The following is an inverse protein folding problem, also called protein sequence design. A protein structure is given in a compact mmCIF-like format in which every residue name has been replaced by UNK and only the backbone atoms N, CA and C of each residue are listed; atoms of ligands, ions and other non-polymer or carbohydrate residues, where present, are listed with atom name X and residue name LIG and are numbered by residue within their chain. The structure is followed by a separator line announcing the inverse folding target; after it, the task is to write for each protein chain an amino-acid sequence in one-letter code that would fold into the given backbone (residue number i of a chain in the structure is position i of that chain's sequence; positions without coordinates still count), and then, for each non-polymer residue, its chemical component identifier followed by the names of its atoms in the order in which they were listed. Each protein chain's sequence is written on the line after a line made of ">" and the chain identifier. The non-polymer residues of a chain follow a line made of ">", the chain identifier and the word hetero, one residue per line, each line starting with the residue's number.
data_IF_397316754142
#
_entry.id   IF_397316754142
#
_cell.length_a   1.000
_cell.length_b   1.000
_cell.length_c   1.000
_cell.angle_alpha   90.00
_cell.angle_beta   90.00
_cell.angle_gamma   90.00
#
_symmetry.space_group_name_H-M   'P 1'
#
loop_
_entity.id
_entity.type
_entity.pdbx_description
1 polymer ?
#
# COMPACT_ATOMS: atom_id res chain seq x y z
N UNK A 1 -30.23 -7.30 -45.03
CA UNK A 1 -28.74 -7.04 -44.28
C UNK A 1 -28.68 -6.13 -43.55
N UNK A 2 -30.30 -6.28 -41.89
CA UNK A 2 -29.69 -6.41 -40.58
C UNK A 2 -29.29 -7.90 -39.73
N UNK A 3 -29.72 -8.81 -40.73
CA UNK A 3 -29.20 -10.55 -40.01
C UNK A 3 -27.65 -10.14 -39.46
N UNK A 4 -26.98 -10.20 -40.82
CA UNK A 4 -25.75 -9.71 -40.90
C UNK A 4 -24.93 -8.72 -40.13
N UNK A 5 -25.58 -7.71 -39.38
CA UNK A 5 -24.78 -6.78 -38.57
C UNK A 5 -25.06 -7.66 -37.21
N UNK A 6 -26.31 -7.92 -36.90
CA UNK A 6 -26.31 -8.35 -35.77
C UNK A 6 -25.80 -9.67 -35.00
N UNK A 7 -25.16 -10.75 -36.00
CA UNK A 7 -24.36 -11.69 -35.53
C UNK A 7 -22.39 -11.20 -35.65
N UNK A 8 -22.73 -9.89 -36.09
CA UNK A 8 -21.13 -9.45 -36.10
C UNK A 8 -21.05 -8.70 -35.16
N UNK A 9 -21.92 -7.83 -34.47
CA UNK A 9 -21.87 -7.37 -33.34
C UNK A 9 -22.33 -8.52 -32.03
N UNK A 10 -22.63 -9.50 -32.52
CA UNK A 10 -22.94 -10.73 -31.26
C UNK A 10 -21.19 -11.44 -31.15
N UNK A 11 -20.55 -11.14 -32.16
CA UNK A 11 -19.30 -11.68 -32.50
C UNK A 11 -18.08 -11.08 -31.66
N UNK A 12 -18.42 -9.67 -31.82
CA UNK A 12 -17.20 -8.72 -31.23
C UNK A 12 -18.14 -8.39 -29.82
N UNK A 13 -19.15 -9.07 -29.45
CA UNK A 13 -18.98 -8.92 -28.14
C UNK A 13 -18.51 -9.92 -26.97
N UNK A 14 -18.93 -11.35 -27.95
CA UNK A 14 -18.21 -12.52 -27.58
C UNK A 14 -16.60 -12.44 -27.27
N UNK A 15 -15.98 -12.12 -28.29
CA UNK A 15 -14.31 -12.14 -28.46
C UNK A 15 -14.28 -10.76 -27.27
N UNK A 16 -15.27 -9.81 -27.02
CA UNK A 16 -14.56 -8.74 -25.88
C UNK A 16 -14.61 -9.27 -24.46
N UNK A 17 -15.62 -10.29 -24.69
CA UNK A 17 -16.15 -10.70 -23.07
C UNK A 17 -14.73 -11.94 -22.85
N UNK A 18 -14.46 -12.72 -23.70
CA UNK A 18 -13.76 -14.09 -23.41
C UNK A 18 -12.19 -13.01 -23.34
N UNK A 19 -11.69 -12.00 -24.15
CA UNK A 19 -10.42 -11.47 -23.58
C UNK A 19 -10.43 -10.57 -22.35
N UNK A 20 -11.62 -10.47 -22.05
CA UNK A 20 -11.53 -9.75 -20.45
C UNK A 20 -11.36 -10.49 -19.47
N UNK A 21 -12.65 -11.48 -19.75
CA UNK A 21 -12.74 -13.04 -18.95
C UNK A 21 -11.64 -13.60 -18.93
N UNK A 22 -10.72 -13.93 -19.67
CA UNK A 22 -9.29 -14.96 -19.96
C UNK A 22 -8.41 -13.94 -18.86
N UNK A 23 -7.95 -12.71 -19.20
CA UNK A 23 -7.47 -11.75 -18.40
C UNK A 23 -7.66 -12.12 -17.18
N UNK A 24 -8.93 -11.99 -16.77
CA UNK A 24 -9.29 -12.11 -14.75
C UNK A 24 -8.88 -13.34 -14.82
N UNK A 25 -9.48 -14.26 -14.99
CA UNK A 25 -9.06 -15.47 -14.65
C UNK A 25 -7.84 -16.03 -14.85
N UNK A 26 -6.75 -15.59 -15.25
CA UNK A 26 -5.17 -16.08 -15.51
C UNK A 26 -4.90 -15.10 -14.55
N UNK A 27 -5.63 -14.20 -13.98
CA UNK A 27 -4.42 -13.29 -12.79
C UNK A 27 -4.96 -14.02 -11.51
N UNK A 28 -6.93 -14.24 -11.60
CA UNK A 28 -7.11 -15.13 -9.73
C UNK A 28 -6.64 -16.51 -9.76
N UNK A 29 -6.00 -17.63 -10.72
CA UNK A 29 -5.43 -18.57 -10.48
C UNK A 29 -4.02 -18.51 -10.05
N UNK A 30 -3.31 -17.72 -10.01
CA UNK A 30 -1.76 -17.39 -9.11
C UNK A 30 -1.79 -15.95 -9.04
N UNK A 31 -2.30 -15.05 -8.37
CA UNK A 31 -2.57 -13.15 -7.60
C UNK A 31 -0.97 -13.12 -7.37
N UNK A 32 -0.82 -11.48 -7.20
CA UNK A 32 0.06 -11.04 -6.34
C UNK A 32 0.32 -10.90 -5.43
N UNK A 33 0.83 -11.04 -4.60
CA UNK A 33 1.04 -10.25 -2.97
C UNK A 33 1.92 -10.02 -2.57
N UNK A 34 1.38 -8.90 -1.60
CA UNK A 34 2.25 -8.01 -0.50
C UNK A 34 2.55 -8.77 0.78
N UNK A 35 3.65 -9.78 1.14
CA UNK A 35 3.79 -10.17 2.68
C UNK A 35 4.77 -9.17 3.07
N UNK A 36 4.67 -9.59 4.63
CA UNK A 36 5.75 -9.16 5.05
C UNK A 36 6.18 -7.56 5.70
N UNK A 37 5.24 -7.18 5.42
CA UNK A 37 5.37 -5.42 5.29
C UNK A 37 6.09 -5.18 6.71
N UNK A 38 6.81 -4.91 7.18
CA UNK A 38 7.54 -4.46 8.16
C UNK A 38 7.37 -2.74 8.09
N UNK A 39 7.02 -2.42 9.60
CA UNK A 39 6.85 -0.81 9.81
C UNK A 39 7.91 -0.73 10.92
N UNK A 40 9.24 0.58 10.34
CA UNK A 40 10.22 1.04 11.09
C UNK A 40 10.03 2.67 11.74
N UNK A 41 10.57 2.82 12.50
CA UNK A 41 10.80 4.71 12.85
C UNK A 41 12.36 4.75 12.91
N UNK A 42 12.96 5.57 12.26
CA UNK A 42 14.41 6.62 12.22
C UNK A 42 14.39 7.02 13.27
N UNK A 43 13.45 7.98 13.94
CA UNK A 43 13.75 8.79 14.91
C UNK A 43 13.57 8.07 16.69
N UNK A 44 14.02 8.12 17.08
CA UNK A 44 14.16 7.20 18.82
C UNK A 44 12.54 7.53 19.33
N UNK A 45 12.24 8.83 19.65
CA UNK A 45 11.22 9.21 20.16
C UNK A 45 9.87 8.80 19.51
N UNK A 46 9.65 8.65 17.99
CA UNK A 46 8.93 7.84 17.25
C UNK A 46 8.65 6.42 17.61
N UNK A 47 7.76 5.99 17.45
CA UNK A 47 7.39 4.69 18.21
C UNK A 47 6.15 3.73 17.24
N UNK A 48 5.97 2.46 16.40
CA UNK A 48 5.18 1.95 16.20
C UNK A 48 4.30 1.16 16.86
N UNK A 49 2.91 0.48 17.27
CA UNK A 49 2.55 -0.24 17.93
C UNK A 49 2.31 -1.66 17.19
N UNK A 50 2.61 -2.41 18.38
CA UNK A 50 2.40 -4.01 17.37
C UNK A 50 1.10 -4.99 17.86
N UNK A 51 0.38 -4.01 18.35
CA UNK A 51 -1.13 -4.74 19.03
C UNK A 51 -1.28 -5.04 20.66
N UNK A 52 0.59 -5.35 21.00
CA UNK A 52 0.50 -5.60 22.27
C UNK A 52 1.31 -4.30 22.89
N UNK A 53 2.37 -3.97 22.09
CA UNK A 53 3.08 -3.34 22.84
C UNK A 53 4.06 -1.88 22.01
N UNK A 54 5.19 -1.08 22.13
CA UNK A 54 5.47 -0.38 20.97
C UNK A 54 7.15 -0.25 21.21
N UNK A 55 7.49 -0.20 20.36
CA UNK A 55 9.01 -0.24 19.65
C UNK A 55 9.29 0.68 18.44
N UNK A 56 10.61 0.23 18.09
CA UNK A 56 10.78 0.93 16.84
C UNK A 56 10.90 0.14 15.73
N UNK A 57 10.58 -0.92 15.54
CA UNK A 57 10.03 -1.61 14.83
C UNK A 57 9.19 -3.00 14.67
N UNK A 58 8.02 -2.70 14.18
CA UNK A 58 6.77 -4.05 14.15
C UNK A 58 6.54 -4.86 13.02
N UNK A 59 6.68 -6.17 13.02
CA UNK A 59 5.94 -6.91 11.89
C UNK A 59 4.67 -6.48 11.42
N UNK A 60 4.25 -6.08 10.37
CA UNK A 60 2.82 -6.10 10.02
C UNK A 60 2.24 -7.11 9.76
N UNK A 61 2.65 -8.24 9.70
CA UNK A 61 1.81 -9.36 9.53
C UNK A 61 0.89 -9.15 10.50
N UNK A 62 1.66 -8.95 11.96
CA UNK A 62 0.66 -8.97 13.62
C UNK A 62 -0.23 -7.92 13.42
N UNK A 63 -0.23 -6.95 12.32
CA UNK A 63 -1.34 -6.18 12.60
C UNK A 63 -2.00 -5.74 11.18
N UNK A 64 -2.03 -7.42 10.25
CA UNK A 64 -2.64 -7.74 9.22
C UNK A 64 -2.59 -6.81 8.32
N UNK A 65 -1.39 -6.41 8.48
CA UNK A 65 -1.13 -5.19 7.26
C UNK A 65 -0.15 -6.40 6.19
N UNK A 66 -1.49 -7.00 5.59
CA UNK A 66 -0.57 -8.29 4.16
C UNK A 66 -1.45 -7.79 2.80
N UNK A 67 -1.86 -7.88 2.23
CA UNK A 67 -2.57 -7.80 1.00
C UNK A 67 -1.99 -9.40 0.04
N UNK A 68 -3.43 -9.77 -0.35
CA UNK A 68 -3.04 -11.44 -1.29
C UNK A 68 -4.16 -11.25 -2.26
N UNK A 69 -3.65 -11.70 -3.23
CA UNK A 69 -4.42 -12.29 -4.49
C UNK A 69 -4.56 -10.55 -4.63
N UNK A 70 -3.74 -9.89 -5.09
CA UNK A 70 -3.61 -8.81 -6.08
C UNK A 70 -4.04 -9.21 -7.33
N UNK A 71 -4.86 -8.73 -8.26
CA UNK A 71 -4.74 -8.81 -9.50
C UNK A 71 -5.24 -7.39 -10.44
N UNK A 72 -4.84 -7.15 -11.76
CA UNK A 72 -5.19 -5.78 -12.78
C UNK A 72 -6.04 -4.74 -11.90
N UNK A 73 -6.16 -3.96 -11.17
CA UNK A 73 -7.09 -3.10 -10.75
C UNK A 73 -7.58 -3.38 -9.89
N UNK A 74 -6.66 -4.47 -8.45
CA UNK A 74 -7.50 -4.42 -7.30
C UNK A 74 -7.23 -3.14 -6.53
N UNK A 75 -8.09 -3.17 -5.29
CA UNK A 75 -7.99 -2.28 -4.12
C UNK A 75 -8.09 -2.82 -3.33
N UNK A 76 -6.93 -3.10 -2.71
CA UNK A 76 -7.18 -3.89 -1.10
C UNK A 76 -7.77 -3.40 0.10
N UNK A 77 -8.04 -4.03 1.47
CA UNK A 77 -8.55 -2.84 2.47
C UNK A 77 -7.34 -1.81 2.94
N UNK A 78 -7.90 -0.88 4.15
CA UNK A 78 -7.68 -0.11 5.00
C UNK A 78 -7.19 -1.09 5.97
N UNK A 79 -5.37 -0.89 6.03
CA UNK A 79 -4.74 -1.20 7.31
C UNK A 79 -4.56 -0.40 8.36
N UNK A 80 -4.75 -0.12 9.55
CA UNK A 80 -4.79 0.59 9.94
C UNK A 80 -3.21 0.25 11.69
N UNK A 81 -2.72 1.12 11.58
CA UNK A 81 -1.37 1.30 12.88
C UNK A 81 -1.53 2.67 13.69
N UNK A 82 -0.68 2.54 14.30
CA UNK A 82 -0.54 3.73 15.61
C UNK A 82 1.11 3.90 15.37
N UNK A 83 0.85 5.52 16.03
CA UNK A 83 2.40 6.04 15.46
C UNK A 83 2.41 6.52 17.13
N UNK A 84 3.43 6.67 18.04
CA UNK A 84 3.71 7.35 19.07
C UNK A 84 4.72 8.48 18.86
N UNK A 85 4.60 9.74 19.60
CA UNK A 85 5.45 10.88 19.89
C UNK A 85 5.69 10.37 21.54
N UNK A 86 7.26 9.92 21.76
CA UNK A 86 7.26 9.60 23.31
C UNK A 86 7.92 10.94 23.74
N UNK A 87 8.27 11.92 23.01
CA UNK A 87 9.11 12.44 23.45
C UNK A 87 8.39 13.69 24.30
N UNK A 88 8.77 14.71 25.46
CA UNK A 88 8.21 15.72 26.55
C UNK A 88 6.90 16.37 25.22
N UNK A 89 6.06 16.80 25.45
CA UNK A 89 4.52 17.30 25.77
C UNK A 89 4.88 18.25 24.97
N UNK A 90 6.48 18.86 25.51
CA UNK A 90 6.77 20.78 24.55
C UNK A 90 7.73 20.53 23.13
N UNK A 91 7.48 19.12 22.82
CA UNK A 91 7.97 18.58 21.60
C UNK A 91 7.33 18.00 20.72
N UNK A 92 6.73 18.41 19.86
CA UNK A 92 5.88 18.12 18.80
C UNK A 92 6.43 17.30 17.54
N UNK A 93 5.83 16.31 16.94
CA UNK A 93 6.27 16.39 15.53
C UNK A 93 4.95 17.43 14.62
N UNK A 94 5.84 18.26 13.91
CA UNK A 94 5.53 18.84 12.87
C UNK A 94 5.05 17.93 11.36
N UNK A 95 5.57 17.21 11.39
CA UNK A 95 5.80 16.65 10.53
C UNK A 95 5.90 14.89 10.83
N UNK A 96 5.39 13.98 9.93
CA UNK A 96 5.79 12.45 10.31
C UNK A 96 5.75 12.00 8.46
N UNK A 97 7.29 11.76 8.27
CA UNK A 97 7.64 11.44 6.64
C UNK A 97 7.72 10.22 6.71
N UNK A 98 6.98 9.37 5.75
CA UNK A 98 7.08 8.03 5.15
C UNK A 98 7.76 7.69 4.14
N UNK A 99 8.65 6.79 4.12
CA UNK A 99 9.02 6.04 2.98
C UNK A 99 9.27 5.11 2.67
N UNK A 100 10.08 4.17 1.99
CA UNK A 100 10.27 2.91 1.37
C UNK A 100 12.02 2.72 1.57
N UNK A 101 12.28 2.26 2.73
CA UNK A 101 13.89 2.29 2.78
C UNK A 101 13.99 0.93 2.08
N UNK A 102 13.41 -0.07 1.89
CA UNK A 102 13.73 -1.47 1.27
C UNK A 102 12.35 -2.06 1.28
N UNK A 103 12.81 -2.87 -0.02
CA UNK A 103 11.80 -4.57 -0.54
C UNK A 103 12.90 -5.70 -0.77
N UNK A 104 12.20 -6.61 -0.87
CA UNK A 104 12.79 -7.51 -1.38
C UNK A 104 11.57 -9.23 -1.65
N UNK A 105 12.42 -9.80 -2.98
CA UNK A 105 11.51 -10.52 -3.35
C UNK A 105 11.09 -10.24 -4.71
N UNK A 106 9.89 -10.39 -5.37
CA UNK A 106 9.61 -10.15 -6.59
C UNK A 106 9.86 -8.50 -6.93
N UNK A 107 11.01 -7.74 -6.64
CA UNK A 107 10.85 -6.19 -6.77
C UNK A 107 10.37 -5.93 -7.35
N UNK A 108 11.34 -6.16 -9.06
CA UNK A 108 11.63 -5.76 -10.10
C UNK A 108 9.94 -5.96 -11.11
N UNK A 109 9.50 -7.11 -10.75
CA UNK A 109 7.96 -7.42 -11.17
C UNK A 109 7.05 -6.29 -10.86
N UNK A 110 6.69 -6.06 -9.31
CA UNK A 110 5.83 -5.69 -8.32
C UNK A 110 5.84 -4.07 -8.16
N UNK A 111 7.42 -3.27 -8.18
CA UNK A 111 7.80 -2.31 -8.00
C UNK A 111 6.96 -0.64 -8.75
N UNK A 112 6.47 -0.76 -10.16
CA UNK A 112 5.99 -0.13 -10.79
C UNK A 112 4.66 -0.48 -10.93
N UNK A 113 3.81 -1.78 -10.25
CA UNK A 113 2.08 -2.03 -10.92
C UNK A 113 1.64 -2.05 -9.44
N UNK A 114 2.37 -2.25 -8.26
CA UNK A 114 1.83 -1.89 -7.18
C UNK A 114 1.76 -0.50 -6.60
N UNK A 115 0.79 -0.13 -6.12
CA UNK A 115 0.84 1.37 -5.77
C UNK A 115 0.26 1.21 -3.97
N UNK A 116 0.57 2.52 -3.62
CA UNK A 116 0.22 2.85 -1.73
C UNK A 116 -0.09 3.92 -1.46
N UNK A 117 -0.59 4.15 -0.65
CA UNK A 117 -1.14 5.57 0.01
C UNK A 117 -1.58 5.46 1.30
N UNK A 118 -1.05 6.74 2.03
CA UNK A 118 -1.37 6.66 3.37
C UNK A 118 -2.22 7.71 3.74
N UNK A 119 -3.12 7.89 4.55
CA UNK A 119 -3.97 8.29 5.30
C UNK A 119 -4.32 8.50 6.96
N UNK A 120 -4.94 9.16 7.57
CA UNK A 120 -5.88 9.16 9.26
C UNK A 120 -6.77 8.92 9.08
N UNK A 121 -7.04 7.40 10.31
CA UNK A 121 -8.12 6.99 10.15
C UNK A 121 -9.12 8.24 10.70
N UNK A 122 -10.07 8.20 10.00
CA UNK A 122 -11.45 9.13 10.33
C UNK A 122 -11.28 10.68 9.55
N UNK A 123 -10.64 10.72 8.94
CA UNK A 123 -10.12 11.99 8.66
C UNK A 123 -9.91 12.31 6.84
N UNK A 124 -9.52 10.63 6.25
CA UNK A 124 -9.27 10.22 5.19
C UNK A 124 -7.55 10.48 4.55
N UNK A 125 -7.52 10.55 3.38
CA UNK A 125 -6.26 10.26 2.36
C UNK A 125 -5.15 11.28 2.35
N UNK A 126 -4.24 11.64 2.99
CA UNK A 126 -3.10 12.79 2.23
C UNK A 126 -2.27 12.59 1.79
N UNK A 127 -1.90 11.38 1.57
CA UNK A 127 -1.15 11.18 -0.36
C UNK A 127 -1.90 10.59 -1.11
N UNK A 128 -1.45 10.57 -2.27
CA UNK A 128 -1.92 10.11 -3.61
C UNK A 128 -1.41 8.80 -3.71
N UNK A 129 -2.41 7.97 -4.56
CA UNK A 129 -1.42 7.09 -4.91
C UNK A 129 0.13 6.82 -5.36
N UNK A 130 1.08 6.17 -4.81
CA UNK A 130 2.01 6.58 -5.50
C UNK A 130 2.77 4.63 -5.88
N UNK A 131 3.17 4.18 -6.60
CA UNK A 131 3.90 3.04 -6.99
C UNK A 131 4.80 2.87 -5.88
N UNK A 132 5.23 1.64 -5.56
CA UNK A 132 6.40 1.13 -4.50
C UNK A 132 7.57 1.94 -4.83
N UNK A 133 7.82 1.86 -6.43
CA UNK A 133 9.27 2.30 -6.87
C UNK A 133 9.29 4.12 -6.28
N UNK A 134 7.89 4.95 -6.55
CA UNK A 134 8.14 5.99 -6.24
C UNK A 134 8.08 6.35 -4.74
N UNK A 135 7.73 5.53 -3.95
CA UNK A 135 8.35 5.46 -2.58
C UNK A 135 9.43 5.01 -1.88
N UNK A 136 10.13 4.03 -2.46
CA UNK A 136 11.53 3.87 -2.49
C UNK A 136 12.51 5.04 -2.97
N UNK A 137 11.96 5.66 -3.89
CA UNK A 137 13.15 6.69 -4.75
C UNK A 137 12.65 8.48 -4.09
N UNK A 138 11.32 8.12 -3.02
CA UNK A 138 10.89 9.30 -2.43
C UNK A 138 10.21 9.42 -0.84
N UNK A 139 9.76 10.02 -0.55
CA UNK A 139 8.95 10.15 0.28
C UNK A 139 7.66 11.23 0.45
N UNK A 140 7.06 10.92 1.65
CA UNK A 140 5.93 11.94 1.77
C UNK A 140 4.95 11.98 3.37
N UNK A 141 5.33 13.39 3.49
CA UNK A 141 4.43 13.82 4.91
C UNK A 141 3.01 13.04 4.78
N UNK A 142 2.69 12.51 6.18
CA UNK A 142 2.07 11.57 6.33
C UNK A 142 1.42 12.15 7.86
N UNK A 143 1.38 13.74 8.23
CA UNK A 143 0.96 13.87 9.54
C UNK A 143 0.02 15.51 8.90
N UNK A 144 -1.50 15.79 8.73
CA UNK A 144 -1.96 16.63 9.00
C UNK A 144 -1.85 17.94 9.79
N UNK A 145 -1.66 17.49 11.39
CA UNK A 145 -1.65 18.46 12.15
C UNK A 145 -0.76 17.85 13.38
N UNK A 146 0.05 18.56 13.99
CA UNK A 146 1.31 18.27 14.95
C UNK A 146 1.26 17.24 15.77
N UNK A 147 1.84 16.24 15.71
CA UNK A 147 1.87 14.61 17.15
C UNK A 147 2.35 15.62 17.86
N UNK A 148 1.81 15.70 18.96
CA UNK A 148 2.13 15.99 20.45
C UNK A 148 3.23 15.53 21.24
N UNK A 149 4.10 15.43 21.71
CA UNK A 149 4.66 14.60 22.79
C UNK A 149 4.14 13.77 23.96
N UNK A 150 4.19 12.62 24.19
CA UNK A 150 2.76 11.54 25.00
C UNK A 150 2.23 11.05 24.55
N UNK A 151 1.76 11.60 23.31
CA UNK A 151 0.31 11.38 22.45
C UNK A 151 0.61 10.38 21.22
N UNK A 152 0.01 9.83 20.66
CA UNK A 152 -0.39 8.87 19.68
C UNK A 152 -1.24 9.03 18.55
N UNK A 153 -1.30 8.31 17.87
CA UNK A 153 -2.40 8.40 16.24
C UNK A 153 -2.59 7.39 15.53
N UNK A 154 -3.40 7.30 15.17
CA UNK A 154 -3.79 5.86 14.22
C UNK A 154 -3.87 6.76 12.77
N UNK A 155 -3.06 5.98 12.05
CA UNK A 155 -2.61 5.82 10.31
C UNK A 155 -2.87 4.71 10.06
N UNK A 156 -3.44 5.19 8.38
CA UNK A 156 -4.31 4.01 7.41
C UNK A 156 -3.15 4.05 6.44
N UNK A 157 -2.74 2.42 5.72
CA UNK A 157 -2.49 2.39 4.38
C UNK A 157 -3.73 1.46 3.63
N UNK A 158 -2.97 1.33 2.51
CA UNK A 158 -3.97 0.63 1.58
C UNK A 158 -2.99 0.80 0.74
N UNK A 159 -3.26 -0.66 -0.48
CA UNK A 159 -2.70 -0.91 -1.36
C UNK A 159 -3.65 -0.92 -2.57
N UNK A 160 -2.70 -1.18 -4.08
CA UNK A 160 -3.56 -1.22 -5.50
C UNK A 160 -2.80 -1.46 -6.01
N UNK A 161 -3.20 -2.85 -6.73
CA UNK A 161 -2.41 -3.27 -8.32
C UNK A 161 -2.92 -2.37 -9.32
N UNK A 162 -1.88 -1.34 -10.42
CA UNK A 162 -2.73 -1.09 -11.47
C UNK A 162 -3.39 -2.03 -12.06
N UNK A 163 -4.29 -1.75 -13.17
CA UNK A 163 -5.00 -2.27 -14.11
C UNK A 163 -4.28 -2.50 -15.19
N UNK A 164 -3.29 -1.98 -15.70
CA UNK A 164 -2.15 -1.86 -16.43
C UNK A 164 -0.92 -3.02 -16.36
N UNK A 165 -1.14 -3.41 -15.06
CA UNK A 165 -0.03 -4.63 -14.47
C UNK A 165 -0.54 -6.03 -15.32
N UNK A 166 0.48 -6.50 -15.92
CA UNK A 166 0.64 -7.61 -16.96
C UNK A 166 0.50 -8.96 -16.47
N UNK A 167 1.12 -9.98 -16.99
CA UNK A 167 1.41 -11.18 -16.45
C UNK A 167 3.04 -11.76 -15.63
N UNK A 168 3.91 -10.56 -16.00
CA UNK A 168 4.79 -10.42 -15.16
C UNK A 168 4.85 -10.19 -13.20
N UNK A 169 3.72 -9.48 -12.80
CA UNK A 169 3.08 -9.12 -12.06
C UNK A 169 2.28 -11.26 -11.18
N UNK A 170 2.37 -12.01 -11.69
CA UNK A 170 1.11 -13.06 -11.46
C UNK A 170 2.04 -14.10 -10.93
N UNK A 171 1.65 -14.06 -9.55
CA UNK A 171 2.25 -15.20 -8.76
C UNK A 171 3.60 -14.47 -7.80
N UNK A 172 3.54 -13.45 -8.15
CA UNK A 172 4.60 -12.40 -7.37
C UNK A 172 4.60 -12.26 -5.86
N UNK A 173 5.74 -11.85 -5.58
CA UNK A 173 5.24 -11.75 -3.84
C UNK A 173 6.43 -10.82 -3.32
N UNK A 174 6.42 -9.75 -2.78
CA UNK A 174 6.86 -8.67 -1.74
C UNK A 174 7.05 -8.39 -0.51
N UNK A 175 8.28 -8.58 -0.01
CA UNK A 175 8.41 -7.75 1.50
C UNK A 175 8.67 -6.54 1.35
N UNK A 176 7.95 -5.74 2.12
CA UNK A 176 8.26 -3.99 2.32
C UNK A 176 8.52 -3.57 3.62
N UNK A 177 9.41 -2.72 3.91
CA UNK A 177 9.78 -2.25 4.84
C UNK A 177 9.29 -0.49 4.62
N UNK A 178 8.46 0.30 5.52
CA UNK A 178 7.78 1.47 5.94
C UNK A 178 8.51 1.40 6.58
N UNK A 179 9.07 2.85 5.95
CA UNK A 179 9.92 4.21 7.13
C UNK A 179 9.33 4.95 7.83
N UNK A 180 9.51 5.57 9.00
CA UNK A 180 8.80 6.65 9.38
C UNK A 180 9.87 7.23 9.76
N UNK A 181 9.70 8.70 9.10
CA UNK A 181 10.62 9.82 10.01
C UNK A 181 9.81 11.09 11.19
N UNK A 182 10.02 11.34 12.21
CA UNK A 182 9.40 12.07 12.90
C UNK A 182 10.28 13.78 13.10
N UNK A 183 9.83 14.80 12.59
CA UNK A 183 10.60 16.19 11.99
C UNK A 183 9.58 16.84 13.19
N UNK A 184 10.67 17.44 14.09
CA UNK A 184 10.02 18.85 14.64
C UNK A 184 9.93 19.88 13.88
N UNK A 185 8.75 20.97 14.25
CA UNK A 185 8.50 22.04 13.45
C UNK A 185 9.83 23.11 13.45
#
# INVERSE_FOLDING_TARGET
>A
MKKNILVKLAGIAAAVSLLVGGAYAAFTSNPATITGVVLSSATPALQVYDGSSWGGTVNGATLGITESNMYPGFVGAEHTFYLRNTSDASVPFGQIVANLPSGSGDWDSLKDVVQMRFGETGTGWFTQWYTLNQWYSGSANILLTNLTGGTQRQFSVQFQMLSSADDSAKGKSETIVLGFVGMTP
#
